data_IF_515019986869
#
_entry.id   IF_515019986869
#
_cell.length_a   1.000
_cell.length_b   1.000
_cell.length_c   1.000
_cell.angle_alpha   90.00
_cell.angle_beta   90.00
_cell.angle_gamma   90.00
#
_symmetry.space_group_name_H-M   'P 1'
#
loop_
_entity.id
_entity.type
_entity.pdbx_description
1 polymer ?
#
# COMPACT_ATOMS: atom_id res chain seq x y z
N UNK A 1 -9.22 7.03 -0.82
CA UNK A 1 -10.62 5.92 -0.51
C UNK A 1 -10.31 6.05 1.11
N UNK A 2 -9.17 6.01 1.53
CA UNK A 2 -8.37 5.94 3.51
C UNK A 2 -9.70 6.73 4.05
N UNK A 3 -9.59 8.32 3.72
CA UNK A 3 -10.76 9.12 4.32
C UNK A 3 -11.79 8.76 4.64
N UNK A 4 -12.67 8.17 3.48
CA UNK A 4 -13.88 7.87 2.76
C UNK A 4 -14.32 6.85 3.72
N UNK A 5 -13.34 6.16 4.13
CA UNK A 5 -13.81 4.20 4.42
C UNK A 5 -13.45 4.43 5.92
N UNK A 6 -12.67 5.38 6.86
CA UNK A 6 -12.57 5.86 7.92
C UNK A 6 -13.85 6.45 8.39
N UNK A 7 -14.28 7.78 7.56
CA UNK A 7 -15.87 8.23 7.95
C UNK A 7 -17.00 6.81 7.89
N UNK A 8 -16.70 5.85 7.68
CA UNK A 8 -17.50 4.94 7.31
C UNK A 8 -17.37 3.62 8.96
N UNK A 9 -16.17 4.22 9.61
CA UNK A 9 -16.11 3.63 10.06
C UNK A 9 -15.23 2.08 11.05
N UNK A 10 -14.42 1.93 9.42
CA UNK A 10 -13.73 0.90 9.67
C UNK A 10 -11.92 1.74 9.45
N UNK A 11 -11.19 0.38 10.63
CA UNK A 11 -9.81 1.18 11.25
C UNK A 11 -9.18 1.14 9.91
N UNK A 12 -8.01 2.01 9.31
CA UNK A 12 -7.55 2.24 8.26
C UNK A 12 -6.05 1.67 8.60
N UNK A 13 -5.43 1.47 8.01
CA UNK A 13 -3.91 0.60 8.25
C UNK A 13 -3.40 0.89 6.92
N UNK A 14 -2.30 1.89 6.48
CA UNK A 14 -1.40 2.12 4.98
C UNK A 14 -0.11 1.30 4.90
N UNK A 15 0.08 0.92 3.68
CA UNK A 15 1.82 0.46 3.69
C UNK A 15 1.73 1.29 2.09
N UNK A 16 2.83 2.25 2.04
CA UNK A 16 3.31 2.78 0.89
C UNK A 16 4.50 3.54 1.28
N UNK A 17 5.16 3.67 -0.11
CA UNK A 17 6.22 4.49 -0.50
C UNK A 17 6.02 6.09 0.26
N UNK A 18 6.68 7.05 0.39
CA UNK A 18 6.78 8.35 1.31
C UNK A 18 6.02 8.84 -0.24
N UNK A 19 5.16 10.09 -0.46
CA UNK A 19 4.86 10.94 -1.23
C UNK A 19 5.96 11.24 -2.46
N UNK A 20 6.03 11.13 -3.96
CA UNK A 20 6.63 11.49 -4.77
C UNK A 20 6.38 13.18 -5.27
N UNK A 21 4.98 13.48 -4.95
CA UNK A 21 4.91 15.06 -5.17
C UNK A 21 4.94 16.14 -3.89
N UNK A 22 5.21 17.46 -4.40
CA UNK A 22 4.53 18.17 -3.43
C UNK A 22 4.39 19.47 -4.23
N UNK A 23 2.84 19.84 -3.77
CA UNK A 23 2.08 19.28 -2.67
C UNK A 23 1.83 18.04 -2.78
N UNK A 24 1.70 16.85 -1.98
CA UNK A 24 0.73 15.85 -1.76
C UNK A 24 -0.84 15.82 -1.57
N UNK A 25 -1.72 15.02 -2.17
CA UNK A 25 -2.61 15.20 -1.88
C UNK A 25 -2.99 14.50 -0.11
N UNK A 26 -2.38 13.75 0.26
CA UNK A 26 -2.23 13.21 1.46
C UNK A 26 -2.02 14.17 2.80
N UNK A 27 -0.82 15.29 2.15
CA UNK A 27 -0.52 15.97 3.37
C UNK A 27 -1.94 17.08 3.26
N UNK A 28 -2.40 17.35 2.13
CA UNK A 28 -3.23 18.72 1.66
C UNK A 28 -5.18 18.34 2.57
N UNK A 29 -4.73 17.05 2.71
CA UNK A 29 -6.15 16.67 3.15
C UNK A 29 -6.53 15.86 4.78
N UNK A 30 -4.94 16.16 5.42
CA UNK A 30 -4.38 15.90 6.42
C UNK A 30 -5.10 14.00 7.13
N UNK A 31 -4.86 13.22 5.96
CA UNK A 31 -5.06 11.61 5.88
C UNK A 31 -4.50 11.39 7.34
N UNK A 32 -3.44 11.63 8.07
CA UNK A 32 -2.90 11.24 8.94
C UNK A 32 -4.10 10.80 10.55
N UNK A 33 -4.75 11.54 10.68
CA UNK A 33 -5.50 11.19 12.17
C UNK A 33 -6.67 10.06 11.26
N UNK A 34 -7.15 9.91 10.19
CA UNK A 34 -7.26 9.04 9.58
C UNK A 34 -7.43 7.34 9.81
N UNK A 35 -5.81 7.08 10.14
CA UNK A 35 -5.19 6.15 9.92
C UNK A 35 -4.35 5.71 11.29
N UNK A 36 -5.07 4.78 11.76
CA UNK A 36 -4.87 3.80 12.95
C UNK A 36 -3.26 3.06 12.91
N UNK A 37 -2.70 3.59 11.77
CA UNK A 37 -1.25 3.06 11.39
C UNK A 37 -0.61 3.11 10.07
N UNK A 38 0.47 3.52 10.13
CA UNK A 38 0.87 4.02 8.53
C UNK A 38 2.71 3.48 8.61
N UNK A 39 2.34 2.26 7.36
CA UNK A 39 3.78 1.90 7.25
C UNK A 39 4.41 2.22 5.94
N UNK A 40 5.96 2.65 6.01
CA UNK A 40 6.78 3.31 5.07
C UNK A 40 7.38 2.00 4.98
N UNK A 41 6.82 1.61 3.37
CA UNK A 41 7.65 0.37 2.95
C UNK A 41 6.92 0.30 1.46
N UNK A 42 8.16 -0.54 0.70
CA UNK A 42 8.45 -0.87 -0.85
C UNK A 42 6.92 -2.30 -0.93
N UNK A 43 6.30 -2.07 -1.98
CA UNK A 43 5.32 -3.51 -2.04
C UNK A 43 6.40 -4.82 -2.28
N UNK A 44 7.23 -4.33 -3.00
CA UNK A 44 8.36 -5.38 -3.67
C UNK A 44 9.33 -5.91 -2.49
N UNK A 45 9.45 -5.29 -1.40
CA UNK A 45 9.93 -5.78 -0.11
C UNK A 45 9.01 -6.72 0.86
N UNK A 46 9.24 -8.49 0.39
CA UNK A 46 7.94 -9.44 1.05
C UNK A 46 8.13 -9.35 2.23
N UNK A 47 9.16 -9.04 2.84
CA UNK A 47 9.22 -10.02 3.82
C UNK A 47 8.60 -8.62 5.07
N UNK A 48 8.90 -7.37 5.06
CA UNK A 48 8.43 -6.29 5.69
C UNK A 48 6.49 -6.28 5.27
N UNK A 49 6.52 -6.44 4.27
CA UNK A 49 5.16 -6.59 3.89
C UNK A 49 4.35 -7.85 4.33
N UNK A 50 4.78 -8.87 4.52
CA UNK A 50 4.31 -10.27 5.09
C UNK A 50 4.02 -9.69 6.90
N UNK A 51 5.02 -9.09 7.44
CA UNK A 51 5.42 -8.83 8.63
C UNK A 51 4.01 -7.80 9.03
N UNK A 52 4.12 -6.93 8.09
CA UNK A 52 3.05 -5.58 8.48
C UNK A 52 1.58 -6.46 8.29
N UNK A 53 1.22 -6.81 7.37
CA UNK A 53 -0.10 -7.60 6.89
C UNK A 53 -0.50 -8.58 7.88
N UNK A 54 0.55 -9.64 8.66
CA UNK A 54 0.28 -10.84 10.01
C UNK A 54 0.12 -9.81 11.16
N UNK A 55 1.08 -8.90 10.97
CA UNK A 55 0.63 -8.02 12.55
C UNK A 55 -0.68 -7.05 12.66
N UNK A 56 -1.14 -6.54 11.54
CA UNK A 56 -2.76 -5.62 11.46
C UNK A 56 -3.36 -6.54 11.57
N UNK A 57 -3.47 -8.11 10.69
CA UNK A 57 -4.56 -9.08 10.56
C UNK A 57 -5.95 -8.24 10.23
N UNK A 58 -5.57 -7.44 8.89
CA UNK A 58 -6.96 -6.81 8.24
C UNK A 58 -7.63 -7.95 8.25
N UNK A 59 -9.17 -7.31 7.81
CA UNK A 59 -10.53 -8.29 7.41
C UNK A 59 -10.39 -8.27 5.68
N UNK A 60 -9.68 -7.21 5.00
CA UNK A 60 -9.98 -6.74 4.28
C UNK A 60 -8.88 -5.97 3.38
N UNK A 61 -8.14 -6.07 2.39
CA UNK A 61 -7.00 -5.35 1.56
C UNK A 61 -7.19 -4.59 0.68
N UNK A 62 -7.12 -3.43 0.58
CA UNK A 62 -7.11 -2.61 -0.65
C UNK A 62 -5.78 -2.58 -1.50
N UNK A 63 -5.80 -2.71 -2.65
CA UNK A 63 -4.53 -2.55 -3.36
C UNK A 63 -4.60 -1.83 -4.40
N UNK A 64 -3.56 -0.84 -3.80
CA UNK A 64 -3.58 0.45 -5.03
C UNK A 64 -1.99 1.18 -5.04
N UNK A 65 -1.14 0.16 -4.78
CA UNK A 65 0.32 0.60 -4.81
C UNK A 65 0.67 0.05 -6.50
N UNK A 66 1.08 1.09 -6.89
CA UNK A 66 1.69 1.11 -8.17
C UNK A 66 2.80 1.92 -8.66
N UNK A 67 3.58 1.26 -9.67
CA UNK A 67 4.29 2.57 -10.37
C UNK A 67 3.45 2.60 -11.45
N UNK A 68 1.99 3.95 -11.39
CA UNK A 68 1.25 4.17 -12.28
C UNK A 68 1.26 5.34 -13.76
N UNK A 69 2.85 5.51 -13.88
CA UNK A 69 3.04 6.61 -15.09
C UNK A 69 3.60 5.71 -16.38
N UNK A 70 2.88 5.21 -16.71
CA UNK A 70 2.97 4.74 -18.65
C UNK A 70 4.89 5.27 -18.98
N UNK A 71 4.92 6.28 -19.17
CA UNK A 71 6.36 6.84 -19.34
C UNK A 71 7.57 6.58 -18.52
N UNK A 72 7.05 6.15 -17.29
CA UNK A 72 8.79 5.72 -16.67
C UNK A 72 8.81 4.21 -16.40
N UNK A 73 7.34 3.46 -17.28
CA UNK A 73 7.60 2.13 -17.21
C UNK A 73 8.36 1.84 -18.30
N UNK A 74 8.33 2.92 -19.33
CA UNK A 74 9.64 2.77 -20.44
C UNK A 74 10.93 2.70 -20.06
N UNK A 75 11.46 4.07 -18.97
CA UNK A 75 12.49 4.41 -18.75
C UNK A 75 13.06 3.14 -17.89
N UNK A 76 12.08 2.63 -16.99
CA UNK A 76 12.41 1.89 -15.80
C UNK A 76 11.61 0.62 -15.90
N UNK A 77 11.24 -0.17 -17.15
CA UNK A 77 10.35 -1.28 -17.03
C UNK A 77 11.05 -2.44 -15.89
N UNK A 78 12.16 -3.08 -15.26
CA UNK A 78 12.19 -4.06 -14.38
C UNK A 78 11.81 -2.97 -13.20
N UNK A 79 11.67 -1.89 -12.95
CA UNK A 79 11.35 -1.53 -11.66
C UNK A 79 9.72 -1.47 -11.56
N UNK A 80 8.85 -1.25 -13.14
CA UNK A 80 7.57 -1.32 -13.23
C UNK A 80 7.06 -2.59 -13.08
N UNK A 81 7.82 -3.50 -13.62
CA UNK A 81 7.06 -5.04 -13.29
C UNK A 81 7.81 -5.36 -11.44
N UNK A 82 8.66 -4.51 -11.21
CA UNK A 82 8.54 -5.32 -10.19
C UNK A 82 7.25 -4.76 -9.06
N UNK A 83 7.47 -3.44 -9.31
CA UNK A 83 6.20 -3.03 -8.44
C UNK A 83 4.79 -3.54 -8.40
N UNK A 84 4.60 -3.60 -9.88
CA UNK A 84 3.23 -3.60 -10.42
C UNK A 84 2.97 -5.43 -10.26
N UNK A 85 3.79 -6.19 -10.49
CA UNK A 85 3.14 -7.54 -11.05
C UNK A 85 4.07 -8.36 -9.51
N UNK A 86 5.26 -8.33 -9.18
CA UNK A 86 6.12 -8.76 -8.35
C UNK A 86 5.58 -8.52 -7.06
N UNK A 87 5.10 -7.51 -6.08
CA UNK A 87 4.00 -6.58 -5.38
C UNK A 87 3.07 -7.29 -5.38
N UNK A 88 2.35 -6.71 -6.30
CA UNK A 88 0.65 -8.05 -6.69
C UNK A 88 1.22 -9.31 -5.69
N UNK A 89 1.78 -9.96 -6.64
CA UNK A 89 1.86 -11.52 -6.02
C UNK A 89 2.31 -11.60 -4.30
N UNK A 90 3.76 -10.72 -4.10
CA UNK A 90 3.56 -10.27 -2.49
C UNK A 90 2.50 -10.25 -1.85
N UNK A 91 1.92 -9.48 -2.37
CA UNK A 91 0.53 -8.95 -1.47
C UNK A 91 -0.70 -10.25 -1.39
N UNK A 92 -1.27 -10.85 -2.79
CA UNK A 92 -1.66 -12.27 -2.75
C UNK A 92 -1.21 -13.29 -1.71
N UNK A 93 -0.01 -13.54 -2.32
CA UNK A 93 0.92 -14.46 -0.82
C UNK A 93 1.30 -14.17 0.55
N UNK A 94 0.69 -12.75 0.87
CA UNK A 94 0.76 -11.97 2.37
C UNK A 94 -0.68 -12.45 2.91
N UNK A 95 -1.65 -12.13 1.83
CA UNK A 95 -2.87 -12.22 2.41
C UNK A 95 -3.42 -13.99 2.42
N UNK A 96 -2.78 -14.89 1.58
CA UNK A 96 -3.11 -16.51 1.78
C UNK A 96 -2.53 -17.25 3.09
N UNK A 97 -0.89 -16.56 3.29
CA UNK A 97 -0.47 -16.43 4.90
C UNK A 97 -0.96 -15.86 6.30
N UNK A 98 -2.13 -14.89 5.97
CA UNK A 98 -2.54 -14.56 6.98
C UNK A 98 -4.39 -14.79 6.87
N UNK A 99 -4.61 -15.59 8.00
CA UNK A 99 -5.97 -16.25 8.05
C UNK A 99 -7.04 -15.35 8.31
N UNK A 100 -6.96 -14.05 8.58
CA UNK A 100 -7.63 -13.00 8.86
C UNK A 100 -8.64 -12.32 7.56
N UNK A 101 -7.43 -12.66 6.31
CA UNK A 101 -7.75 -12.35 5.30
C UNK A 101 -8.52 -13.16 3.77
#
# INVERSE_FOLDING_TARGET
MSLKLAAQGAEIHGFALPPDTKPALFDLADVWPSLKSHTLGDIADFPLLLETVQRIAPDAILHLAAQPLVIAGYAHPVRTFLTNTQGTAHLLEAARLTPSV
#
